data_IF_086611602050
#
_entry.id   IF_086611602050
#
_cell.length_a   1.000
_cell.length_b   1.000
_cell.length_c   1.000
_cell.angle_alpha   90.00
_cell.angle_beta   90.00
_cell.angle_gamma   90.00
#
_symmetry.space_group_name_H-M   'P 1'
#
loop_
_entity.id
_entity.type
_entity.pdbx_description
1 polymer ?
#
# COMPACT_ATOMS: atom_id res chain seq x y z
N UNK A 1 -5.14 -37.89 14.09
CA UNK A 1 -4.47 -36.30 14.77
C UNK A 1 -5.35 -35.13 14.22
N UNK A 2 -6.49 -35.28 14.91
CA UNK A 2 -7.34 -33.41 14.24
C UNK A 2 -6.48 -32.43 14.33
N UNK A 3 -6.13 -31.46 13.58
CA UNK A 3 -5.34 -30.25 13.62
C UNK A 3 -6.51 -29.65 14.45
N UNK A 4 -5.83 -29.05 15.59
CA UNK A 4 -6.78 -28.05 16.50
C UNK A 4 -6.54 -26.74 16.05
N UNK A 5 -7.45 -26.30 15.51
CA UNK A 5 -7.50 -24.64 14.77
C UNK A 5 -8.21 -23.75 16.05
N UNK A 6 -7.91 -24.03 17.23
CA UNK A 6 -8.52 -23.41 18.13
C UNK A 6 -8.21 -21.63 17.97
N UNK A 7 -7.16 -21.64 17.45
CA UNK A 7 -6.38 -19.94 16.62
C UNK A 7 -8.00 -19.42 15.66
N UNK A 8 -8.45 -20.56 14.97
CA UNK A 8 -9.69 -19.87 14.16
C UNK A 8 -10.73 -19.53 14.93
N UNK A 9 -11.11 -19.78 16.02
CA UNK A 9 -12.17 -19.59 17.05
C UNK A 9 -11.91 -18.33 17.59
N UNK A 10 -10.50 -17.81 17.68
CA UNK A 10 -10.98 -16.28 18.02
C UNK A 10 -11.14 -15.29 17.17
N UNK A 11 -11.91 -16.07 15.93
CA UNK A 11 -12.34 -15.06 14.48
C UNK A 11 -13.99 -15.88 14.40
N UNK A 12 -14.48 -16.67 15.42
CA UNK A 12 -15.49 -16.91 15.67
C UNK A 12 -16.89 -15.76 15.68
N UNK A 13 -17.46 -15.15 14.61
CA UNK A 13 -19.21 -14.40 14.56
C UNK A 13 -19.77 -15.18 15.60
N UNK A 14 -19.65 -14.62 16.81
CA UNK A 14 -20.86 -15.31 17.75
C UNK A 14 -21.48 -13.72 17.37
N UNK A 15 -23.19 -13.86 16.75
CA UNK A 15 -23.85 -12.76 16.43
C UNK A 15 -24.42 -11.86 17.92
N UNK A 16 -24.08 -12.73 18.95
CA UNK A 16 -24.53 -11.89 20.13
C UNK A 16 -23.35 -11.06 20.60
N UNK A 17 -22.20 -10.64 19.70
CA UNK A 17 -20.99 -9.78 20.07
C UNK A 17 -20.72 -8.43 19.69
N UNK A 18 -22.01 -7.52 20.40
CA UNK A 18 -21.30 -5.64 20.30
C UNK A 18 -20.25 -5.79 21.30
N UNK A 19 -19.25 -4.32 21.36
CA UNK A 19 -19.30 -3.76 20.32
C UNK A 19 -17.67 -3.66 19.63
N UNK A 20 -16.91 -4.33 19.67
CA UNK A 20 -15.59 -4.81 19.54
C UNK A 20 -15.47 -4.37 17.70
N UNK A 21 -16.18 -4.16 16.98
CA UNK A 21 -16.22 -4.40 15.81
C UNK A 21 -16.85 -3.26 14.97
N UNK A 22 -17.61 -2.33 16.20
CA UNK A 22 -18.28 -0.62 16.05
C UNK A 22 -17.04 0.10 15.99
N UNK A 23 -16.28 -0.60 17.30
CA UNK A 23 -14.95 0.61 17.96
C UNK A 23 -13.57 0.16 16.57
N UNK A 24 -13.34 -1.12 16.38
CA UNK A 24 -12.34 -1.13 15.48
C UNK A 24 -13.26 -0.10 14.15
N UNK A 25 -14.21 -0.19 13.82
CA UNK A 25 -14.35 0.25 12.64
C UNK A 25 -14.28 2.29 12.39
N UNK A 26 -15.15 2.74 13.57
CA UNK A 26 -14.27 3.92 13.76
C UNK A 26 -13.09 4.06 13.61
N UNK A 27 -12.43 3.35 14.45
CA UNK A 27 -10.66 3.26 14.45
C UNK A 27 -10.36 3.48 13.01
N UNK A 28 -10.73 2.81 12.27
CA UNK A 28 -10.08 2.72 10.87
C UNK A 28 -10.67 3.99 10.16
N UNK A 29 -11.60 4.14 9.97
CA UNK A 29 -12.20 5.36 9.42
C UNK A 29 -11.78 6.52 9.91
N UNK A 30 -11.56 6.71 11.06
CA UNK A 30 -10.73 7.76 11.77
C UNK A 30 -9.32 7.70 11.35
N UNK A 31 -9.01 6.59 11.70
CA UNK A 31 -7.55 6.28 10.72
C UNK A 31 -7.22 7.18 9.37
N UNK A 32 -7.97 6.56 8.50
CA UNK A 32 -8.11 6.66 6.98
C UNK A 32 -8.24 8.27 7.13
N UNK A 33 -9.16 8.69 7.92
CA UNK A 33 -9.41 10.49 7.56
C UNK A 33 -8.35 11.16 8.09
N UNK A 34 -8.04 10.50 9.47
CA UNK A 34 -6.91 11.01 9.63
C UNK A 34 -5.64 11.13 9.22
N UNK A 35 -5.34 10.33 8.48
CA UNK A 35 -4.30 9.78 7.35
C UNK A 35 -4.52 11.06 6.05
N UNK A 36 -5.52 11.01 5.49
CA UNK A 36 -6.01 11.56 4.96
C UNK A 36 -5.67 13.43 4.84
N UNK A 37 -6.34 13.43 6.27
CA UNK A 37 -6.79 15.30 6.82
C UNK A 37 -5.18 15.94 6.91
N UNK A 38 -4.39 14.69 7.72
CA UNK A 38 -2.70 15.00 8.01
C UNK A 38 -1.91 14.97 6.91
N UNK A 39 -1.57 14.47 5.90
CA UNK A 39 -1.05 14.24 4.94
C UNK A 39 -1.48 15.52 3.54
N UNK A 40 -2.88 15.62 3.54
CA UNK A 40 -3.52 17.43 3.13
C UNK A 40 -2.90 18.41 3.72
N UNK A 41 -2.89 18.18 5.24
CA UNK A 41 -2.59 19.54 6.08
C UNK A 41 -0.81 19.31 5.67
N UNK A 42 -0.55 18.49 5.85
CA UNK A 42 1.60 18.99 5.45
C UNK A 42 1.76 18.62 3.85
N UNK A 43 0.69 19.04 3.18
CA UNK A 43 1.09 18.77 1.67
C UNK A 43 1.01 20.29 1.29
N UNK A 44 -0.27 20.86 1.30
CA UNK A 44 -0.67 22.14 0.32
C UNK A 44 0.88 23.41 1.20
N UNK A 45 1.05 23.37 2.66
CA UNK A 45 1.71 24.19 2.78
C UNK A 45 3.24 24.49 2.05
N UNK A 46 3.24 23.31 1.56
CA UNK A 46 4.58 23.25 0.87
C UNK A 46 4.98 23.72 -0.88
N UNK A 47 3.55 23.31 -1.45
CA UNK A 47 2.91 23.66 -3.23
C UNK A 47 3.27 24.96 -3.25
N UNK A 48 3.10 25.94 -2.10
CA UNK A 48 3.42 27.51 -2.61
C UNK A 48 4.35 27.84 -2.10
N UNK A 49 5.57 27.41 -1.15
CA UNK A 49 6.95 27.42 -1.00
C UNK A 49 7.64 26.42 -2.37
N UNK A 50 7.46 25.73 -2.88
CA UNK A 50 8.19 24.90 -4.05
C UNK A 50 8.21 25.50 -5.09
N UNK A 51 6.78 26.70 -6.17
CA UNK A 51 6.58 27.61 -6.42
C UNK A 51 7.31 28.62 -7.12
N UNK A 52 8.23 29.33 -5.37
CA UNK A 52 9.36 29.71 -5.22
C UNK A 52 10.74 29.50 -6.09
N UNK A 53 10.74 28.33 -5.90
CA UNK A 53 12.61 27.60 -5.85
C UNK A 53 12.47 27.60 -7.62
N UNK A 54 11.81 27.82 -8.43
CA UNK A 54 11.72 27.55 -9.83
C UNK A 54 12.53 26.42 -10.55
N UNK A 55 12.90 25.37 -10.29
CA UNK A 55 12.83 23.66 -10.44
C UNK A 55 11.72 23.49 -11.06
N UNK A 56 11.67 22.78 -12.62
CA UNK A 56 10.86 22.55 -13.30
C UNK A 56 10.43 20.82 -13.23
N UNK A 57 11.68 20.56 -12.86
CA UNK A 57 11.66 18.66 -11.75
C UNK A 57 10.95 18.91 -11.52
N UNK A 58 11.11 19.69 -9.72
CA UNK A 58 10.52 19.31 -8.47
C UNK A 58 9.61 20.29 -8.66
N UNK A 59 8.68 20.36 -9.76
CA UNK A 59 7.50 20.68 -10.01
C UNK A 59 6.37 19.84 -10.31
N UNK A 60 7.22 18.87 -11.51
CA UNK A 60 6.55 17.64 -12.17
C UNK A 60 6.55 16.73 -11.19
N UNK A 61 7.59 16.53 -10.13
CA UNK A 61 7.96 15.39 -9.04
C UNK A 61 6.75 15.89 -8.10
N UNK A 62 6.31 16.88 -7.70
CA UNK A 62 5.80 17.63 -6.16
C UNK A 62 4.33 17.49 -7.21
N UNK A 63 3.66 18.22 -8.22
CA UNK A 63 2.29 17.32 -8.98
C UNK A 63 2.37 16.19 -9.01
N UNK A 64 2.85 15.45 -9.65
CA UNK A 64 2.81 13.79 -8.99
C UNK A 64 2.63 13.36 -7.91
N UNK A 65 3.31 13.87 -6.80
CA UNK A 65 2.63 13.35 -5.64
C UNK A 65 1.89 13.59 -5.47
N UNK A 66 1.32 14.90 -5.46
CA UNK A 66 0.14 15.26 -5.03
C UNK A 66 -1.22 14.63 -5.93
N UNK A 67 -1.16 14.40 -7.19
CA UNK A 67 -2.20 13.37 -7.74
C UNK A 67 -2.36 11.91 -6.98
N UNK A 68 -1.37 11.13 -6.90
CA UNK A 68 -1.12 9.75 -6.46
C UNK A 68 -1.77 10.05 -4.89
N UNK A 69 -0.97 11.16 -4.44
CA UNK A 69 -1.27 11.33 -3.20
C UNK A 69 -3.32 11.13 -3.30
N UNK A 70 -3.92 12.24 -3.88
CA UNK A 70 -5.36 12.01 -4.09
C UNK A 70 -5.82 10.53 -4.73
N UNK A 71 -5.39 9.98 -5.61
CA UNK A 71 -5.62 8.88 -5.49
C UNK A 71 -5.40 7.80 -4.47
N UNK A 72 -4.50 7.80 -3.66
CA UNK A 72 -4.46 7.13 -2.22
C UNK A 72 -5.64 7.13 -1.88
N UNK A 73 -5.97 8.59 -1.11
CA UNK A 73 -6.80 8.92 -0.20
C UNK A 73 -8.27 7.99 -0.82
N UNK A 74 -8.37 8.23 -2.27
CA UNK A 74 -9.75 7.75 -2.78
C UNK A 74 -10.23 6.58 -2.64
N UNK A 75 -8.40 5.52 -3.42
CA UNK A 75 -8.74 4.21 -3.10
C UNK A 75 -9.02 3.34 -2.03
N UNK A 76 -8.12 4.18 -1.36
CA UNK A 76 -8.47 3.90 0.89
C UNK A 76 -9.93 4.03 0.93
N UNK A 77 -10.09 5.52 1.05
CA UNK A 77 -11.90 5.47 1.66
C UNK A 77 -12.74 4.29 0.48
N UNK A 78 -12.40 4.01 -1.01
CA UNK A 78 -13.38 3.40 -1.48
C UNK A 78 -13.09 1.54 -1.03
N UNK A 79 -11.78 1.13 -0.30
CA UNK A 79 -11.59 0.13 -0.36
C UNK A 79 -12.04 -0.15 0.81
N UNK A 80 -12.27 0.79 1.79
CA UNK A 80 -12.62 0.59 3.46
C UNK A 80 -13.83 0.64 2.99
N UNK A 81 -14.37 1.40 2.52
CA UNK A 81 -16.30 1.29 2.43
C UNK A 81 -16.40 -0.11 2.02
N UNK A 82 -16.05 -0.57 0.78
CA UNK A 82 -15.80 -2.12 0.41
C UNK A 82 -15.55 -2.92 1.83
N UNK A 83 -14.45 -2.97 1.91
CA UNK A 83 -14.18 -3.56 3.45
C UNK A 83 -15.26 -4.11 4.12
N UNK A 84 -16.00 -2.35 4.52
CA UNK A 84 -16.98 -2.50 6.09
C UNK A 84 -18.21 -3.19 5.29
N UNK A 85 -18.69 -2.90 4.30
CA UNK A 85 -19.86 -3.16 3.42
C UNK A 85 -19.99 -4.99 3.72
N UNK A 86 -19.00 -5.36 3.12
CA UNK A 86 -19.02 -6.78 2.46
C UNK A 86 -18.24 -7.79 3.59
N UNK A 87 -17.02 -7.13 4.06
CA UNK A 87 -16.13 -8.09 4.73
C UNK A 87 -16.99 -7.88 6.93
N UNK A 88 -17.64 -7.08 6.60
CA UNK A 88 -18.46 -7.21 8.32
C UNK A 88 -19.13 -7.91 8.28
N UNK A 89 -20.30 -8.43 7.04
CA UNK A 89 -21.41 -8.84 7.33
C UNK A 89 -21.21 -10.52 6.95
N UNK A 90 -20.34 -10.78 6.92
CA UNK A 90 -19.82 -12.21 6.23
C UNK A 90 -18.73 -12.74 7.34
N UNK A 91 -17.85 -12.04 8.09
CA UNK A 91 -17.03 -12.90 8.40
C UNK A 91 -15.80 -12.37 7.92
N UNK A 92 -14.57 -12.63 8.23
CA UNK A 92 -13.61 -13.41 8.00
C UNK A 92 -13.75 -14.56 7.18
N UNK A 93 -14.69 -15.39 6.86
CA UNK A 93 -15.17 -16.59 6.24
C UNK A 93 -15.24 -15.86 4.72
N UNK A 94 -13.97 -15.19 4.15
CA UNK A 94 -14.10 -15.09 2.84
C UNK A 94 -13.85 -16.35 2.02
N UNK A 95 -14.92 -16.19 0.86
CA UNK A 95 -14.86 -17.16 -0.34
C UNK A 95 -15.71 -16.59 -1.33
N UNK A 96 -16.68 -15.93 -1.09
CA UNK A 96 -17.81 -15.41 -2.42
C UNK A 96 -18.34 -14.44 -1.69
N UNK A 97 -17.77 -13.12 -2.46
CA UNK A 97 -18.41 -11.91 -1.99
C UNK A 97 -19.14 -11.74 -3.56
N UNK A 98 -19.65 -11.46 -4.07
CA UNK A 98 -20.39 -10.99 -5.33
C UNK A 98 -19.90 -9.76 -5.39
N UNK A 99 -19.35 -9.74 -6.79
CA UNK A 99 -19.34 -8.56 -7.87
C UNK A 99 -19.87 -7.17 -7.01
N UNK A 100 -19.71 -6.28 -6.11
CA UNK A 100 -20.45 -4.90 -5.67
C UNK A 100 -20.17 -4.12 -7.05
N UNK A 101 -21.15 -3.18 -7.12
CA UNK A 101 -21.05 -1.86 -8.06
C UNK A 101 -19.71 -0.83 -7.43
N UNK A 102 -19.77 -1.24 -5.81
CA UNK A 102 -18.60 -0.39 -5.05
C UNK A 102 -17.05 -1.03 -5.67
N UNK A 103 -17.18 -2.23 -5.55
CA UNK A 103 -15.96 -3.26 -5.76
C UNK A 103 -15.55 -3.01 -7.17
N UNK A 104 -16.31 -2.61 -8.19
CA UNK A 104 -15.84 -2.51 -9.59
C UNK A 104 -15.89 -1.06 -9.57
N UNK A 105 -16.08 -0.16 -9.07
CA UNK A 105 -15.81 1.09 -9.13
C UNK A 105 -14.06 1.24 -8.39
N UNK A 106 -14.41 0.62 -7.20
CA UNK A 106 -12.89 0.94 -6.84
C UNK A 106 -11.77 0.22 -7.59
N UNK A 107 -11.99 -1.14 -8.24
CA UNK A 107 -10.95 -1.81 -9.28
C UNK A 107 -10.89 -0.13 -10.24
N UNK A 108 -12.13 0.18 -11.19
CA UNK A 108 -11.70 1.22 -12.05
C UNK A 108 -10.90 2.44 -11.14
N UNK A 109 -11.27 3.17 -10.38
CA UNK A 109 -10.38 4.05 -9.99
C UNK A 109 -8.75 3.53 -9.57
N UNK A 110 -8.77 2.43 -8.89
CA UNK A 110 -7.55 1.95 -8.95
C UNK A 110 -6.90 1.62 -10.16
N UNK A 111 -7.15 1.23 -10.95
CA UNK A 111 -6.50 0.65 -12.30
C UNK A 111 -6.28 1.81 -13.24
N UNK A 112 -7.21 2.64 -13.29
CA UNK A 112 -6.38 4.31 -14.04
C UNK A 112 -5.57 5.04 -13.16
N UNK A 113 -5.68 4.85 -11.78
CA UNK A 113 -4.26 5.47 -11.03
C UNK A 113 -3.08 4.62 -11.20
N UNK A 114 -2.95 3.34 -11.17
CA UNK A 114 -2.12 2.49 -11.54
C UNK A 114 -1.17 2.56 -13.13
N UNK A 115 -2.01 2.62 -13.96
CA UNK A 115 -1.58 2.84 -15.40
C UNK A 115 -0.98 4.81 -15.47
N UNK A 116 -1.85 5.51 -15.14
CA UNK A 116 -1.17 6.57 -14.99
C UNK A 116 0.05 6.87 -14.12
N UNK A 117 0.20 6.54 -13.24
CA UNK A 117 1.27 6.51 -12.34
C UNK A 117 2.44 5.57 -12.51
N UNK A 118 2.51 4.15 -13.89
CA UNK A 118 3.06 3.54 -14.53
C UNK A 118 3.75 4.77 -15.50
N UNK A 119 2.76 5.38 -16.67
CA UNK A 119 3.16 6.09 -17.30
C UNK A 119 3.83 7.32 -16.87
N UNK A 120 3.84 7.52 -15.48
CA UNK A 120 4.30 9.07 -15.10
C UNK A 120 6.27 8.25 -14.94
N UNK A 121 5.78 7.28 -14.15
CA UNK A 121 7.05 6.87 -13.64
C UNK A 121 8.21 6.17 -14.69
N UNK A 122 7.19 5.33 -15.70
CA UNK A 122 8.17 5.30 -17.22
C UNK A 122 8.30 6.45 -17.50
N UNK A 123 8.17 7.64 -17.58
CA UNK A 123 8.76 9.10 -18.62
C UNK A 123 9.42 9.70 -17.55
N UNK A 124 9.47 9.88 -16.37
CA UNK A 124 10.33 10.34 -15.34
C UNK A 124 11.18 10.12 -14.00
N UNK A 125 10.55 8.60 -13.71
CA UNK A 125 11.51 8.37 -12.56
C UNK A 125 11.70 6.40 -12.98
N UNK A 126 12.13 6.37 -13.84
CA UNK A 126 13.06 5.13 -14.49
C UNK A 126 13.31 3.98 -12.81
N UNK A 127 12.52 3.03 -12.70
CA UNK A 127 12.44 2.10 -11.46
C UNK A 127 11.59 1.13 -11.66
N UNK A 128 12.65 -0.26 -12.24
CA UNK A 128 12.06 -1.74 -12.35
C UNK A 128 11.55 -2.27 -11.55
N UNK A 129 11.55 -1.78 -10.16
CA UNK A 129 10.70 -2.73 -8.91
C UNK A 129 9.02 -1.92 -9.24
N UNK A 130 9.43 -0.68 -9.17
CA UNK A 130 7.82 0.46 -9.91
C UNK A 130 7.34 -0.45 -10.88
N UNK A 131 7.64 -0.51 -12.16
CA UNK A 131 7.64 -1.48 -13.01
C UNK A 131 6.87 -2.52 -13.00
N UNK A 132 7.54 -3.43 -12.19
CA UNK A 132 7.09 -4.84 -11.86
C UNK A 132 5.66 -4.35 -10.53
N UNK A 133 5.60 -3.43 -9.70
CA UNK A 133 4.69 -3.25 -8.68
C UNK A 133 3.73 -3.12 -9.73
N UNK A 134 3.55 -2.17 -10.47
CA UNK A 134 2.42 -1.39 -10.92
C UNK A 134 2.18 -2.61 -12.25
N UNK A 135 2.57 -3.23 -13.21
CA UNK A 135 2.44 -4.19 -13.77
C UNK A 135 1.48 -4.98 -13.32
N UNK A 136 2.02 -5.54 -12.30
CA UNK A 136 1.42 -7.02 -11.51
C UNK A 136 0.73 -6.49 -10.90
N UNK A 137 0.05 -4.69 -10.02
CA UNK A 137 -1.28 -4.27 -9.90
C UNK A 137 -2.25 -4.40 -10.62
N UNK A 138 -2.05 -3.99 -12.20
CA UNK A 138 -2.53 -3.92 -12.97
C UNK A 138 -3.15 -5.27 -13.71
N UNK A 139 -2.37 -6.17 -13.86
CA UNK A 139 -2.85 -7.23 -14.12
C UNK A 139 -3.37 -7.84 -13.12
N UNK A 140 -3.36 -7.51 -12.02
CA UNK A 140 -4.46 -8.81 -10.92
C UNK A 140 -5.72 -8.11 -10.76
N UNK A 141 -5.98 -6.63 -11.22
CA UNK A 141 -7.48 -5.62 -11.18
C UNK A 141 -7.84 -6.78 -12.39
N UNK A 142 -6.80 -6.37 -13.83
CA UNK A 142 -7.69 -7.12 -14.79
C UNK A 142 -7.93 -8.68 -14.66
N UNK A 143 -7.10 -9.58 -14.11
CA UNK A 143 -7.67 -10.80 -13.80
C UNK A 143 -9.35 -10.89 -12.82
N UNK A 144 -8.93 -10.34 -11.50
CA UNK A 144 -9.84 -10.26 -10.61
C UNK A 144 -11.26 -9.81 -11.47
N UNK A 145 -11.22 -9.19 -12.26
CA UNK A 145 -12.38 -8.27 -13.20
C UNK A 145 -12.73 -9.17 -14.00
N UNK A 146 -11.92 -9.63 -15.11
CA UNK A 146 -12.36 -11.21 -16.26
C UNK A 146 -13.25 -12.16 -14.89
N UNK A 147 -12.33 -12.69 -14.49
CA UNK A 147 -12.87 -13.91 -13.86
C UNK A 147 -14.15 -13.74 -12.93
N UNK A 148 -14.24 -12.61 -12.76
CA UNK A 148 -15.95 -12.45 -11.45
C UNK A 148 -15.75 -12.73 -10.48
N UNK A 149 -14.65 -13.44 -9.80
CA UNK A 149 -14.28 -14.00 -8.75
C UNK A 149 -13.09 -13.01 -7.58
N UNK A 150 -12.71 -13.17 -6.73
CA UNK A 150 -12.24 -12.78 -5.21
C UNK A 150 -12.04 -10.83 -5.47
N UNK A 151 -12.68 -10.18 -5.95
CA UNK A 151 -12.85 -8.78 -6.40
C UNK A 151 -12.99 -8.08 -4.58
N UNK A 152 -13.29 -8.60 -3.83
CA UNK A 152 -12.89 -8.25 -2.48
C UNK A 152 -11.72 -8.32 -1.96
N UNK A 153 -10.87 -9.25 -2.50
CA UNK A 153 -9.63 -9.64 -1.69
C UNK A 153 -8.59 -8.71 -2.42
N UNK A 154 -9.00 -8.12 -3.90
CA UNK A 154 -7.73 -7.22 -4.61
C UNK A 154 -8.43 -5.98 -3.97
N UNK A 155 -9.68 -5.29 -3.55
CA UNK A 155 -9.81 -4.34 -2.97
C UNK A 155 -9.10 -4.64 -1.56
N UNK A 156 -9.63 -5.08 -0.65
CA UNK A 156 -8.47 -5.26 -0.27
C UNK A 156 -6.93 -5.07 0.65
N UNK A 157 -6.23 -5.88 -0.62
CA UNK A 157 -4.61 -5.64 -1.15
C UNK A 157 -4.20 -4.16 -1.39
N UNK A 158 -5.40 -3.65 -2.35
CA UNK A 158 -5.50 -2.41 -2.54
C UNK A 158 -5.36 -1.49 -1.68
N UNK A 159 -6.50 -1.76 -0.75
CA UNK A 159 -6.66 -0.85 0.91
C UNK A 159 -5.63 -0.68 1.09
N UNK A 160 -4.50 -1.86 1.69
CA UNK A 160 -3.53 -1.93 2.62
C UNK A 160 -2.00 -1.82 1.98
N UNK A 161 -2.07 -2.11 1.02
CA UNK A 161 -0.78 -1.48 0.15
C UNK A 161 -0.94 0.06 -0.17
N UNK A 162 -1.87 0.84 -0.79
CA UNK A 162 -2.28 2.11 -0.45
C UNK A 162 -2.08 3.08 0.13
N UNK A 163 -2.75 2.34 1.88
CA UNK A 163 -2.65 2.93 3.31
C UNK A 163 -1.33 4.00 3.12
N UNK A 164 -0.29 2.97 3.36
CA UNK A 164 1.19 3.65 3.40
C UNK A 164 1.32 5.17 2.47
N UNK A 165 0.70 4.79 1.65
CA UNK A 165 1.43 6.28 0.40
C UNK A 165 0.78 7.80 1.53
N UNK A 166 -0.47 8.05 1.20
CA UNK A 166 -0.61 9.58 2.16
C UNK A 166 0.50 9.83 2.95
N UNK A 167 1.03 8.93 3.69
CA UNK A 167 2.71 9.24 4.62
C UNK A 167 3.46 9.03 3.87
N UNK A 168 4.23 8.24 2.99
CA UNK A 168 5.03 7.34 2.11
C UNK A 168 5.66 8.97 0.68
N UNK A 169 4.34 9.33 0.32
CA UNK A 169 4.83 10.82 -0.77
C UNK A 169 5.19 12.02 -0.18
N UNK A 170 4.77 12.44 0.66
CA UNK A 170 4.91 13.62 1.72
C UNK A 170 6.26 13.03 2.37
N UNK A 171 6.64 12.29 2.36
CA UNK A 171 7.76 11.58 3.54
C UNK A 171 9.14 11.73 2.44
N UNK A 172 9.27 10.84 0.94
CA UNK A 172 9.70 10.65 -0.03
C UNK A 172 10.25 11.99 -0.01
N UNK A 173 9.36 13.21 -0.60
CA UNK A 173 9.10 14.25 -1.37
C UNK A 173 10.15 15.11 -0.26
N UNK A 174 10.04 15.44 1.05
CA UNK A 174 10.61 16.06 2.26
C UNK A 174 12.02 15.66 1.84
N UNK A 175 12.40 14.16 1.99
CA UNK A 175 13.77 13.25 1.86
C UNK A 175 15.06 14.02 0.59
N UNK A 176 14.11 13.83 -0.33
CA UNK A 176 14.66 14.77 -1.35
C UNK A 176 14.78 15.93 -1.84
N UNK A 177 13.93 17.00 -1.32
CA UNK A 177 13.83 17.71 -1.68
C UNK A 177 14.56 18.83 -0.65
N UNK A 178 14.65 18.46 0.41
CA UNK A 178 15.72 19.21 1.87
C UNK A 178 17.15 18.75 1.41
N UNK A 179 17.51 17.20 0.55
CA UNK A 179 18.78 17.51 0.07
C UNK A 179 19.11 18.43 -0.82
N UNK A 180 18.10 18.23 -2.05
CA UNK A 180 18.32 19.26 -3.37
C UNK A 180 18.85 20.54 -2.66
N UNK A 181 17.74 20.99 -1.69
CA UNK A 181 18.05 22.91 -1.47
C UNK A 181 19.12 22.77 -0.82
N UNK A 182 19.31 21.87 0.66
CA UNK A 182 20.87 21.79 1.39
C UNK A 182 21.63 22.55 0.21
N UNK A 183 21.95 21.81 -0.49
CA UNK A 183 23.30 22.30 -2.03
C UNK A 183 23.05 23.62 -2.46
N UNK A 184 21.63 24.62 -2.99
CA UNK A 184 22.05 25.73 -3.75
C UNK A 184 22.81 27.00 -2.47
N UNK A 185 22.80 26.62 -1.53
CA UNK A 185 23.59 27.99 -0.41
C UNK A 185 22.87 29.21 -0.72
N UNK A 186 21.76 29.23 -1.20
CA UNK A 186 20.87 30.84 -0.81
C UNK A 186 19.90 30.87 0.47
N UNK A 187 19.70 31.57 1.51
CA UNK A 187 19.04 31.72 2.40
C UNK A 187 17.70 31.29 2.55
N UNK A 188 16.88 31.45 1.40
CA UNK A 188 15.51 30.95 1.43
C UNK A 188 15.25 29.41 1.34
N UNK A 189 16.34 29.17 0.28
CA UNK A 189 16.31 27.62 -0.17
C UNK A 189 17.06 26.81 1.25
N UNK A 190 17.93 27.15 1.74
CA UNK A 190 18.06 26.87 3.27
C UNK A 190 17.32 26.86 4.30
N UNK A 191 16.80 27.88 4.87
CA UNK A 191 14.89 28.05 5.48
C UNK A 191 14.59 26.68 4.93
N UNK A 192 14.25 26.77 3.54
CA UNK A 192 12.85 25.82 3.35
C UNK A 192 13.82 24.54 3.27
N UNK A 193 14.66 24.21 3.24
CA UNK A 193 15.45 22.52 3.36
C UNK A 193 15.48 22.58 5.04
N UNK A 194 15.64 23.40 5.47
CA UNK A 194 15.20 22.73 7.07
C UNK A 194 13.18 22.57 7.73
N UNK A 195 12.73 23.43 7.10
CA UNK A 195 11.36 23.05 7.22
C UNK A 195 11.23 21.34 6.84
N UNK A 196 11.07 21.36 5.41
CA UNK A 196 11.14 19.83 4.68
C UNK A 196 12.07 18.51 5.47
N UNK A 197 13.15 18.79 6.06
CA UNK A 197 13.96 18.00 6.98
C UNK A 197 13.09 17.67 8.36
N UNK A 198 12.12 18.81 8.70
CA UNK A 198 11.68 18.70 10.21
C UNK A 198 10.62 17.90 9.68
N UNK A 199 9.69 18.07 8.98
CA UNK A 199 8.75 17.22 7.82
C UNK A 199 9.13 15.65 7.85
N UNK A 200 10.28 15.56 6.66
CA UNK A 200 10.65 14.01 7.27
C UNK A 200 10.80 13.45 8.45
N UNK A 201 11.09 14.01 9.70
CA UNK A 201 11.74 13.74 10.34
C UNK A 201 10.33 13.00 11.60
N UNK A 202 9.16 14.27 11.51
CA UNK A 202 7.98 13.79 12.31
C UNK A 202 7.03 12.63 11.32
N UNK A 203 7.32 12.39 10.01
CA UNK A 203 6.80 11.29 9.32
C UNK A 203 7.51 10.54 9.27
N UNK A 204 8.69 10.08 9.64
CA UNK A 204 9.11 9.08 9.28
C UNK A 204 8.79 7.84 10.41
N UNK A 205 8.50 7.68 12.12
CA UNK A 205 8.14 6.94 12.78
C UNK A 205 6.73 6.28 12.00
N UNK A 206 5.85 7.32 12.25
CA UNK A 206 4.15 6.73 12.00
C UNK A 206 4.54 6.10 10.54
N UNK A 207 5.31 6.73 9.26
CA UNK A 207 5.10 5.94 8.45
C UNK A 207 6.03 4.93 7.84
N UNK A 208 7.10 4.54 9.24
CA UNK A 208 7.61 3.06 9.32
C UNK A 208 6.81 2.11 9.89
N UNK A 209 5.77 2.74 10.81
CA UNK A 209 5.38 2.04 11.80
C UNK A 209 4.11 0.94 11.00
N UNK A 210 3.76 2.34 10.31
CA UNK A 210 2.47 1.72 9.32
C UNK A 210 2.89 0.74 7.99
N UNK A 211 4.13 1.34 7.31
CA UNK A 211 4.62 0.12 6.28
C UNK A 211 5.21 -1.07 6.79
N UNK A 212 5.44 -1.05 8.27
CA UNK A 212 5.89 -2.75 8.89
C UNK A 212 4.70 -3.44 8.55
N UNK A 213 3.54 -2.90 9.49
CA UNK A 213 2.54 -2.90 9.84
C UNK A 213 1.64 -3.57 8.56
N UNK A 214 1.58 -3.19 7.40
CA UNK A 214 0.43 -2.84 6.28
C UNK A 214 1.50 -3.71 5.05
N UNK A 215 2.62 -3.65 4.88
CA UNK A 215 3.35 -3.80 3.96
C UNK A 215 4.36 -5.42 3.74
N UNK A 216 4.62 -4.82 5.18
CA UNK A 216 6.06 -6.47 5.93
C UNK A 216 4.83 -7.63 6.21
N UNK A 217 4.16 -7.14 6.61
CA UNK A 217 3.34 -8.32 7.76
C UNK A 217 1.59 -8.45 6.80
N UNK A 218 0.73 -7.38 6.64
CA UNK A 218 -0.65 -7.78 6.43
C UNK A 218 -0.21 -8.13 5.03
N UNK A 219 0.33 -7.61 3.94
CA UNK A 219 -0.10 -7.04 2.49
C UNK A 219 0.88 -8.98 1.93
N UNK A 220 1.81 -9.79 2.49
CA UNK A 220 2.05 -10.84 2.18
C UNK A 220 1.58 -12.21 3.04
N UNK A 221 0.61 -12.29 4.47
CA UNK A 221 0.25 -12.87 4.84
C UNK A 221 -1.55 -12.79 4.05
N UNK A 222 -2.17 -11.30 3.96
CA UNK A 222 -2.81 -11.64 2.82
C UNK A 222 -2.93 -12.27 1.62
N UNK A 223 -1.84 -11.78 1.03
CA UNK A 223 -1.49 -12.84 -0.58
C UNK A 223 -1.87 -14.03 -0.06
N UNK A 224 -0.65 -14.77 0.58
CA UNK A 224 -0.76 -16.07 0.92
C UNK A 224 -1.75 -16.91 1.11
N UNK A 225 -2.64 -16.02 2.26
CA UNK A 225 -4.49 -16.43 2.45
C UNK A 225 -5.09 -16.73 0.96
N UNK A 226 -4.66 -15.77 0.09
CA UNK A 226 -5.62 -15.67 -1.48
C UNK A 226 -5.39 -16.31 -1.86
N UNK A 227 -3.78 -16.99 -2.41
CA UNK A 227 -3.32 -18.55 -3.04
C UNK A 227 -4.03 -19.23 -2.16
N UNK A 228 -3.92 -19.98 -1.49
CA UNK A 228 -4.64 -20.65 -0.29
C UNK A 228 -6.32 -20.92 -0.54
N UNK A 229 -6.74 -19.95 -0.72
CA UNK A 229 -8.11 -19.73 -1.18
C UNK A 229 -8.41 -20.28 -2.46
N UNK A 230 -8.06 -19.70 -3.15
CA UNK A 230 -8.20 -19.93 -4.54
C UNK A 230 -7.87 -21.35 -4.81
N UNK A 231 -6.52 -21.61 -4.48
CA UNK A 231 -5.95 -23.21 -5.10
C UNK A 231 -7.01 -24.43 -4.37
N UNK A 232 -7.63 -23.96 -2.89
CA UNK A 232 -8.74 -24.83 -2.67
C UNK A 232 -10.08 -24.82 -3.06
N UNK A 233 -10.56 -23.90 -3.42
CA UNK A 233 -11.66 -23.88 -4.45
C UNK A 233 -11.69 -24.28 -5.83
N UNK A 234 -10.46 -23.92 -6.62
CA UNK A 234 -10.05 -24.37 -7.65
C UNK A 234 -10.23 -26.37 -7.70
N UNK A 235 -9.21 -27.01 -7.10
CA UNK A 235 -9.67 -28.21 -6.41
C UNK A 235 -10.92 -28.53 -6.10
N UNK A 236 -11.49 -27.94 -5.50
CA UNK A 236 -12.88 -28.22 -4.93
C UNK A 236 -14.52 -28.38 -5.70
N UNK A 237 -14.25 -26.99 -6.94
CA UNK A 237 -15.22 -27.43 -7.67
C UNK A 237 -14.51 -27.87 -9.25
N UNK A 238 -13.24 -28.53 -9.35
CA UNK A 238 -13.28 -29.29 -10.33
C UNK A 238 -13.14 -31.20 -9.84
N UNK A 239 -13.81 -30.55 -8.23
CA UNK A 239 -13.52 -32.22 -8.58
C UNK A 239 -12.73 -33.09 -7.87
N UNK A 240 -11.49 -32.09 -8.52
CA UNK A 240 -9.48 -32.92 -8.22
C UNK A 240 -9.86 -33.79 -9.58
N UNK A 241 -10.97 -33.81 -10.70
CA UNK A 241 -10.55 -34.34 -11.75
C UNK A 241 -10.29 -33.47 -13.00
N UNK A 242 -9.85 -32.27 -12.99
CA UNK A 242 -9.55 -31.42 -13.99
C UNK A 242 -8.12 -31.76 -13.78
N UNK A 243 -7.35 -32.32 -15.15
CA UNK A 243 -5.86 -32.66 -14.59
C UNK A 243 -4.86 -31.12 -14.86
N UNK A 244 -4.11 -30.88 -14.05
CA UNK A 244 -3.60 -29.40 -13.98
C UNK A 244 -3.02 -28.76 -15.14
N UNK A 245 -3.85 -29.71 -16.44
CA UNK A 245 -2.78 -28.76 -17.79
C UNK A 245 -3.88 -28.12 -18.08
N UNK A 246 -5.34 -28.08 -18.03
CA UNK A 246 -6.00 -27.49 -18.83
C UNK A 246 -6.72 -26.37 -18.73
N UNK A 247 -6.34 -25.49 -17.23
CA UNK A 247 -5.95 -24.35 -17.77
C UNK A 247 -4.54 -24.46 -16.49
N UNK A 248 -3.42 -24.38 -17.15
CA UNK A 248 -2.07 -24.55 -16.76
C UNK A 248 -2.23 -23.53 -15.44
N UNK A 249 -1.80 -24.09 -14.01
CA UNK A 249 -1.97 -23.62 -13.53
C UNK A 249 -0.67 -22.62 -12.94
N UNK A 250 0.04 -22.91 -13.96
CA UNK A 250 1.21 -22.15 -14.14
C UNK A 250 1.51 -20.52 -14.25
N UNK A 251 0.02 -19.97 -15.54
CA UNK A 251 0.43 -18.66 -15.71
C UNK A 251 -0.03 -18.01 -14.33
N UNK A 252 -1.53 -18.72 -13.59
CA UNK A 252 -2.08 -17.86 -12.58
C UNK A 252 -1.05 -18.12 -11.35
N UNK A 253 -0.36 -19.14 -11.22
CA UNK A 253 0.14 -19.55 -9.75
C UNK A 253 1.75 -18.54 -9.97
N UNK A 254 2.27 -18.67 -11.19
CA UNK A 254 3.55 -17.83 -11.62
C UNK A 254 3.25 -16.98 -11.47
N UNK A 255 2.02 -16.01 -11.81
CA UNK A 255 1.40 -14.82 -11.42
C UNK A 255 1.22 -14.24 -9.89
N UNK A 256 0.65 -15.34 -9.30
CA UNK A 256 0.67 -15.00 -8.08
C UNK A 256 1.96 -15.33 -7.02
N UNK A 257 2.74 -16.39 -7.87
CA UNK A 257 4.27 -16.33 -6.95
C UNK A 257 4.90 -15.11 -7.08
N UNK A 258 4.64 -14.48 -8.87
CA UNK A 258 5.89 -13.61 -9.08
C UNK A 258 5.25 -12.18 -8.14
N UNK A 259 4.02 -12.56 -8.17
CA UNK A 259 3.77 -11.35 -7.47
C UNK A 259 3.71 -11.32 -6.04
N UNK A 260 3.76 -12.45 -5.09
CA UNK A 260 4.18 -12.62 -3.37
C UNK A 260 5.95 -12.53 -3.94
N UNK A 261 6.81 -12.95 -4.86
CA UNK A 261 7.96 -12.54 -4.51
C UNK A 261 8.42 -11.17 -5.31
N UNK A 262 7.69 -10.15 -5.86
CA UNK A 262 7.80 -8.90 -6.04
C UNK A 262 7.42 -8.30 -4.87
N UNK A 263 6.64 -8.82 -4.03
CA UNK A 263 5.75 -8.02 -2.79
C UNK A 263 6.76 -8.59 -1.46
N UNK A 264 7.29 -9.26 -1.25
CA UNK A 264 8.33 -10.20 -0.41
C UNK A 264 9.83 -9.16 -1.02
N UNK A 265 10.04 -9.13 -2.50
CA UNK A 265 11.48 -8.50 -3.05
C UNK A 265 11.38 -7.05 -2.46
N UNK A 266 10.24 -6.32 -2.50
CA UNK A 266 9.72 -4.65 -2.22
C UNK A 266 10.14 -4.93 -1.03
N UNK A 267 9.29 -6.16 0.17
CA UNK A 267 9.49 -5.45 1.57
C UNK A 267 10.70 -5.71 1.99
N UNK A 268 11.44 -6.78 1.76
CA UNK A 268 12.75 -6.95 1.60
C UNK A 268 13.90 -5.85 1.62
N UNK A 269 13.45 -5.33 0.71
CA UNK A 269 14.55 -4.24 -0.03
C UNK A 269 14.48 -3.23 1.19
N UNK A 270 13.27 -2.49 1.39
CA UNK A 270 12.95 -1.98 2.65
C UNK A 270 13.21 -2.06 3.83
N UNK A 271 12.77 -3.23 4.45
CA UNK A 271 13.64 -4.11 5.92
C UNK A 271 14.84 -3.29 5.81
N UNK A 272 15.93 -4.17 4.78
CA UNK A 272 17.27 -4.02 4.89
C UNK A 272 17.43 -2.42 4.58
N UNK A 273 16.76 -1.64 3.61
CA UNK A 273 17.30 -0.08 4.14
C UNK A 273 16.61 0.21 5.35
N UNK A 274 15.68 0.20 6.37
CA UNK A 274 15.40 0.41 7.61
C UNK A 274 16.64 -0.05 8.15
N UNK A 275 17.13 -1.38 8.20
CA UNK A 275 18.19 -2.32 9.11
C UNK A 275 19.27 -0.77 8.89
N UNK A 276 19.92 -0.82 7.78
CA UNK A 276 20.87 -0.17 7.44
C UNK A 276 20.91 1.05 7.66
N UNK A 277 19.74 1.77 7.59
CA UNK A 277 19.51 2.90 7.89
C UNK A 277 19.87 3.31 9.75
N UNK A 278 19.15 2.36 10.18
CA UNK A 278 19.18 2.40 11.90
C UNK A 278 21.23 2.19 12.32
N UNK A 279 21.60 1.15 11.30
CA UNK A 279 23.17 0.60 11.39
C UNK A 279 24.21 1.95 11.47
N UNK A 280 23.84 2.87 10.59
CA UNK A 280 24.13 3.95 10.15
C UNK A 280 24.08 4.97 11.35
N UNK A 281 22.49 5.41 11.78
CA UNK A 281 22.41 6.10 12.92
C UNK A 281 22.97 6.15 13.87
N UNK A 282 23.16 4.78 14.17
CA UNK A 282 23.89 3.92 15.98
C UNK A 282 25.51 4.68 15.56
N UNK A 283 26.03 4.21 14.27
CA UNK A 283 27.66 4.38 14.45
C UNK A 283 27.88 5.98 14.30
N UNK A 284 26.94 6.71 14.19
CA UNK A 284 27.22 8.44 13.74
C UNK A 284 26.72 9.14 15.08
N UNK A 285 26.18 8.22 16.37
CA UNK A 285 25.97 8.46 17.51
C UNK A 285 26.79 8.27 18.33
N UNK A 286 27.73 6.89 18.05
CA UNK A 286 28.80 7.06 18.67
C UNK A 286 30.15 7.36 18.24
N UNK A 287 30.01 7.61 17.16
CA UNK A 287 31.25 9.13 16.53
C UNK A 287 31.08 10.35 17.30
N UNK A 288 29.99 10.94 17.76
CA UNK A 288 29.27 12.02 18.05
C UNK A 288 29.50 12.33 19.52
N UNK A 289 29.21 11.11 20.26
CA UNK A 289 29.81 10.76 21.89
C UNK A 289 31.47 10.85 21.97
N UNK A 290 32.21 10.77 20.88
CA UNK A 290 33.46 10.87 21.32
C UNK A 290 34.32 11.98 20.81
N UNK A 291 33.59 12.83 20.03
CA UNK A 291 34.25 14.42 19.89
C UNK A 291 33.72 15.04 20.88
#
# INVERSE_FOLDING_TARGET
MAADYSFLRLFSTDPASPPFSSLLNNSILSFVFFTAVTAIAYFLPFASKLERLHSKLLRIQFTNRVAAFTHAVIVVTLGALVYFETGFKQGWSLMSIDVTPLSMLTHDVAFGYFLYDFAFMATFEPNWLYYCHHVGSLGTIATTRLLSTTQWLTVNAILFGELTNPLQLPWEFARIASKKLSEKRTDAALATSRDLKRLYESLSLPYTLLYVLCRVFYAPGFTLRHIYVWYTRYNLRTGGDVPLSFISPQPFCTFVYLMVFITISVSWQWAHGIVTGYIKFRAKRRTQKKA
#
